data_IF_600845361662
#
_entry.id   IF_600845361662
#
_cell.length_a   1.000
_cell.length_b   1.000
_cell.length_c   1.000
_cell.angle_alpha   90.00
_cell.angle_beta   90.00
_cell.angle_gamma   90.00
#
_symmetry.space_group_name_H-M   'P 1'
#
loop_
_entity.id
_entity.type
_entity.pdbx_description
1 polymer ?
#
# COMPACT_ATOMS: atom_id res chain seq x y z
N UNK A 1 -6.41 38.33 -20.60
CA UNK A 1 -5.86 37.28 -21.05
C UNK A 1 -4.93 36.51 -20.12
N UNK A 2 -4.74 35.81 -18.56
CA UNK A 2 -4.21 35.49 -17.90
C UNK A 2 -3.04 34.05 -18.44
N UNK A 3 -2.54 34.32 -18.73
CA UNK A 3 -1.31 33.04 -18.90
C UNK A 3 -1.24 31.96 -18.07
N UNK A 4 -1.74 31.11 -18.12
CA UNK A 4 -1.96 30.04 -17.34
C UNK A 4 -0.58 29.23 -17.53
N UNK A 5 0.74 29.61 -16.37
CA UNK A 5 1.62 29.56 -16.79
C UNK A 5 1.48 27.38 -16.44
N UNK A 6 0.89 26.56 -17.45
CA UNK A 6 1.12 25.28 -17.30
C UNK A 6 2.59 24.70 -17.44
N UNK A 7 2.94 23.86 -16.43
CA UNK A 7 4.57 23.32 -16.23
C UNK A 7 4.05 21.23 -16.10
N UNK A 8 4.50 20.98 -17.27
CA UNK A 8 5.06 19.86 -17.40
C UNK A 8 6.02 19.01 -16.45
N UNK A 9 5.23 18.06 -16.07
CA UNK A 9 6.15 16.97 -15.16
C UNK A 9 5.97 15.41 -15.14
N UNK A 10 7.03 14.56 -15.13
CA UNK A 10 7.17 13.81 -15.56
C UNK A 10 7.33 12.77 -13.93
N UNK A 11 6.26 11.85 -13.55
CA UNK A 11 6.61 11.76 -12.39
C UNK A 11 6.66 9.87 -12.29
N UNK A 12 7.54 9.20 -11.68
CA UNK A 12 8.22 7.52 -11.69
C UNK A 12 7.03 7.20 -10.65
N UNK A 13 5.99 6.28 -11.15
CA UNK A 13 5.58 5.45 -10.18
C UNK A 13 5.46 3.98 -10.48
N UNK A 14 5.63 3.31 -9.18
CA UNK A 14 6.03 1.87 -9.01
C UNK A 14 4.63 1.38 -8.58
N UNK A 15 4.59 -0.20 -9.27
CA UNK A 15 3.04 -0.64 -8.57
C UNK A 15 2.25 -0.65 -9.78
N UNK A 16 2.40 -0.32 -11.06
CA UNK A 16 1.71 -0.95 -12.46
C UNK A 16 2.13 -1.74 -12.84
N UNK A 17 0.92 -2.92 -12.82
CA UNK A 17 1.18 -4.40 -13.62
C UNK A 17 0.34 -4.30 -14.77
N UNK A 18 -0.77 -3.59 -14.74
CA UNK A 18 -1.82 -4.15 -15.76
C UNK A 18 -2.34 -2.51 -16.44
N UNK A 19 -3.11 -2.82 -17.29
CA UNK A 19 -4.08 -1.60 -18.34
C UNK A 19 -4.82 -0.68 -17.31
N UNK A 20 -5.27 -2.21 -16.33
CA UNK A 20 -6.75 -1.59 -15.51
C UNK A 20 -5.24 -0.19 -14.51
N UNK A 21 -4.35 -0.56 -13.99
CA UNK A 21 -4.02 0.26 -13.24
C UNK A 21 -3.43 1.61 -13.36
N UNK A 22 -3.13 1.18 -14.65
CA UNK A 22 -2.81 2.86 -15.74
C UNK A 22 -4.23 4.04 -15.38
N UNK A 23 -5.29 3.15 -16.38
CA UNK A 23 -6.45 3.50 -16.49
C UNK A 23 -6.91 4.50 -15.02
N UNK A 24 -6.96 3.49 -13.44
CA UNK A 24 -7.07 4.10 -12.09
C UNK A 24 -6.03 5.65 -11.50
N UNK A 25 -4.85 4.79 -12.62
CA UNK A 25 -3.78 6.37 -11.89
C UNK A 25 -4.24 7.71 -12.70
N UNK A 26 -4.61 7.63 -13.81
CA UNK A 26 -5.19 8.91 -15.02
C UNK A 26 -6.15 9.00 -14.58
N UNK A 27 -7.41 8.11 -13.62
CA UNK A 27 -8.86 8.62 -13.43
C UNK A 27 -8.40 9.98 -12.05
N UNK A 28 -7.88 8.87 -11.19
CA UNK A 28 -7.67 9.56 -9.70
C UNK A 28 -6.67 11.10 -10.21
N UNK A 29 -6.01 11.27 -11.02
CA UNK A 29 -5.27 12.43 -10.99
C UNK A 29 -5.89 13.27 -11.90
N UNK A 30 -6.52 13.01 -13.07
CA UNK A 30 -7.56 13.74 -13.67
C UNK A 30 -9.15 14.42 -12.77
N UNK A 31 -9.13 13.60 -11.95
CA UNK A 31 -10.40 14.23 -10.66
C UNK A 31 -9.68 15.74 -9.82
N UNK A 32 -8.38 15.64 -10.35
CA UNK A 32 -7.74 16.70 -9.29
C UNK A 32 -7.61 18.10 -9.76
N UNK A 33 -8.30 19.49 -9.07
CA UNK A 33 -8.19 20.62 -9.28
C UNK A 33 -6.75 21.24 -10.21
N UNK A 34 -6.48 21.84 -11.25
CA UNK A 34 -5.47 22.08 -12.29
C UNK A 34 -4.45 21.27 -12.50
N UNK A 35 -5.36 19.83 -12.73
CA UNK A 35 -4.58 19.10 -13.82
C UNK A 35 -5.57 19.35 -15.16
N UNK A 36 -4.36 19.69 -16.37
CA UNK A 36 -5.00 20.00 -17.36
C UNK A 36 -5.03 19.18 -18.75
N UNK A 37 -4.04 17.94 -18.25
CA UNK A 37 -3.74 16.93 -19.18
C UNK A 37 -2.80 15.48 -17.76
N UNK A 38 -3.26 14.09 -18.11
CA UNK A 38 -2.54 13.75 -17.49
C UNK A 38 -2.67 11.96 -19.00
N UNK A 39 -1.10 11.48 -19.23
CA UNK A 39 -0.46 10.64 -19.83
C UNK A 39 0.23 9.34 -19.02
N UNK A 40 -0.29 8.43 -18.95
CA UNK A 40 0.50 7.25 -18.43
C UNK A 40 0.84 6.49 -19.47
N UNK A 41 2.30 5.98 -19.24
CA UNK A 41 2.98 5.30 -19.81
C UNK A 41 3.68 3.77 -18.71
N UNK A 42 2.76 2.77 -19.29
CA UNK A 42 3.21 1.84 -18.64
C UNK A 42 4.71 0.58 -18.92
N UNK A 43 4.67 0.72 -20.52
CA UNK A 43 6.16 0.52 -20.71
C UNK A 43 7.22 1.34 -19.82
N UNK A 44 7.05 2.76 -19.80
CA UNK A 44 7.77 3.19 -19.04
C UNK A 44 7.82 3.27 -17.73
N UNK A 45 6.73 3.13 -16.99
CA UNK A 45 6.81 3.16 -15.52
C UNK A 45 6.27 4.77 -15.05
N UNK A 46 5.94 5.64 -15.90
CA UNK A 46 5.91 7.12 -16.31
C UNK A 46 4.83 7.40 -16.30
N UNK A 47 4.18 8.50 -15.30
CA UNK A 47 3.00 9.49 -16.16
C UNK A 47 3.23 11.27 -15.83
N UNK A 48 3.50 11.56 -17.55
CA UNK A 48 3.34 12.92 -17.82
C UNK A 48 2.34 13.47 -17.57
N UNK A 49 2.25 14.27 -17.06
CA UNK A 49 0.97 15.72 -16.12
C UNK A 49 2.10 16.92 -16.76
N UNK A 50 0.43 17.74 -16.93
CA UNK A 50 0.19 19.09 -17.20
C UNK A 50 -0.80 19.84 -16.38
N UNK A 51 0.37 20.68 -15.07
CA UNK A 51 -0.28 20.96 -14.34
C UNK A 51 -0.07 22.65 -13.97
N UNK A 52 -1.30 22.90 -13.21
CA UNK A 52 -1.02 24.61 -13.21
C UNK A 52 -0.28 24.61 -11.42
N UNK A 53 0.69 25.33 -11.37
CA UNK A 53 1.50 24.99 -10.20
C UNK A 53 1.02 26.33 -8.93
N UNK A 54 -0.04 27.20 -9.49
CA UNK A 54 -0.33 28.17 -8.79
C UNK A 54 -2.13 27.32 -8.27
N UNK A 55 -2.40 26.06 -8.37
CA UNK A 55 -3.57 25.18 -8.27
C UNK A 55 -3.01 24.10 -7.42
N UNK A 56 -2.20 23.27 -8.10
CA UNK A 56 -1.53 21.91 -7.28
C UNK A 56 -0.06 21.90 -7.05
N UNK A 57 0.56 21.50 -6.11
CA UNK A 57 1.88 21.19 -5.47
C UNK A 57 2.21 20.02 -5.93
N UNK A 58 3.40 19.65 -6.59
CA UNK A 58 4.16 18.31 -6.82
C UNK A 58 3.71 17.18 -5.54
N UNK A 59 3.94 17.56 -3.99
CA UNK A 59 3.66 17.26 -2.82
C UNK A 59 2.06 16.71 -3.10
N UNK A 60 0.99 17.46 -3.83
CA UNK A 60 -0.30 17.00 -3.81
C UNK A 60 -0.41 15.91 -4.59
N UNK A 61 0.30 15.48 -6.06
CA UNK A 61 0.57 14.64 -6.89
C UNK A 61 1.08 13.36 -6.09
N UNK A 62 1.47 13.40 -5.21
CA UNK A 62 2.44 12.42 -4.68
C UNK A 62 0.90 12.00 -3.43
N UNK A 63 1.09 12.28 -2.76
CA UNK A 63 -0.35 12.21 -2.04
C UNK A 63 -1.58 11.35 -2.91
N UNK A 64 -1.71 12.10 -3.89
CA UNK A 64 -3.33 11.51 -4.21
C UNK A 64 -2.24 10.20 -5.27
N UNK A 65 -1.40 10.13 -5.43
CA UNK A 65 -1.11 8.57 -6.11
C UNK A 65 -0.71 7.39 -4.98
N UNK A 66 -0.30 7.93 -3.52
CA UNK A 66 -0.34 6.80 -2.67
C UNK A 66 -1.32 6.61 -2.06
N UNK A 67 -2.52 7.33 -1.98
CA UNK A 67 -3.67 7.58 -1.97
C UNK A 67 -4.87 6.37 -2.70
N UNK A 68 -4.01 6.52 -3.91
CA UNK A 68 -4.91 5.67 -4.93
C UNK A 68 -4.13 4.23 -4.71
N UNK A 69 -3.35 4.10 -3.84
CA UNK A 69 -2.44 2.72 -3.58
C UNK A 69 -1.40 2.34 -4.50
N UNK A 70 -0.60 3.23 -5.06
CA UNK A 70 0.72 3.34 -5.88
C UNK A 70 1.69 3.79 -5.45
N UNK A 71 3.00 3.64 -5.70
CA UNK A 71 3.98 3.86 -5.08
C UNK A 71 4.69 5.31 -5.43
N UNK A 72 4.85 6.59 -5.14
CA UNK A 72 5.27 7.06 -6.01
C UNK A 72 6.89 6.74 -5.76
N UNK A 73 7.85 7.28 -7.14
CA UNK A 73 9.15 6.63 -7.03
C UNK A 73 9.83 8.37 -7.09
N UNK A 74 9.59 9.65 -7.51
CA UNK A 74 9.89 10.62 -7.97
C UNK A 74 9.50 11.00 -9.04
N UNK A 75 10.35 12.34 -8.94
CA UNK A 75 10.26 13.66 -10.41
C UNK A 75 11.61 12.87 -11.33
N UNK A 76 10.94 12.66 -12.73
CA UNK A 76 12.03 12.39 -13.42
C UNK A 76 12.27 14.59 -14.03
N UNK A 77 13.33 14.84 -13.97
CA UNK A 77 13.67 16.26 -13.77
C UNK A 77 15.41 16.93 -13.53
N UNK A 78 15.30 16.86 -12.47
CA UNK A 78 16.40 17.61 -11.52
C UNK A 78 17.36 16.55 -10.17
N UNK A 79 17.02 16.23 -9.61
CA UNK A 79 17.57 15.41 -8.40
C UNK A 79 17.35 14.11 -8.14
N UNK A 80 17.33 13.22 -9.34
CA UNK A 80 16.63 11.65 -9.34
C UNK A 80 17.81 10.71 -8.76
N UNK A 81 19.21 11.13 -8.73
CA UNK A 81 20.09 10.11 -7.97
C UNK A 81 20.61 9.55 -6.73
N UNK A 82 20.41 11.10 -6.04
CA UNK A 82 20.75 10.45 -4.11
C UNK A 82 19.61 9.94 -3.63
N UNK A 83 18.19 10.51 -4.04
CA UNK A 83 16.88 10.40 -3.19
C UNK A 83 16.46 9.14 -3.44
N UNK A 84 16.59 8.61 -4.91
CA UNK A 84 16.45 6.80 -5.17
C UNK A 84 16.85 5.83 -4.51
N UNK A 85 17.90 6.38 -4.16
CA UNK A 85 19.21 5.21 -3.53
C UNK A 85 18.36 5.01 -1.97
N UNK A 86 18.43 6.38 -1.25
CA UNK A 86 18.13 6.49 0.13
C UNK A 86 16.74 5.93 0.54
N UNK A 87 15.83 5.96 -0.83
CA UNK A 87 13.95 5.37 -0.33
C UNK A 87 14.52 4.17 -0.51
N UNK A 88 15.10 3.31 -1.18
CA UNK A 88 15.21 2.23 -1.62
C UNK A 88 15.45 0.70 -0.22
N UNK A 89 16.43 1.82 0.37
CA UNK A 89 17.12 0.80 1.61
C UNK A 89 15.66 0.60 3.06
N UNK A 90 15.40 1.97 3.29
CA UNK A 90 14.55 1.87 4.21
C UNK A 90 13.28 1.18 3.98
N UNK A 91 12.86 0.95 2.57
CA UNK A 91 11.54 0.22 2.49
C UNK A 91 11.57 -1.49 2.78
N UNK A 92 12.97 -1.82 3.00
CA UNK A 92 13.23 -3.51 2.65
C UNK A 92 13.03 -3.95 4.30
N UNK A 93 13.49 -2.99 5.42
CA UNK A 93 13.66 -3.95 6.75
C UNK A 93 12.43 -3.48 7.49
N UNK A 94 11.63 -2.93 7.40
CA UNK A 94 10.28 -2.45 7.42
C UNK A 94 9.65 -3.48 7.26
N UNK A 95 9.54 -4.09 6.09
CA UNK A 95 8.53 -4.93 5.80
C UNK A 95 8.89 -6.47 6.33
N UNK A 96 10.63 -6.64 6.49
CA UNK A 96 10.86 -7.70 7.22
C UNK A 96 10.66 -8.22 8.78
N UNK A 97 10.43 -6.90 9.45
CA UNK A 97 10.28 -7.45 10.89
C UNK A 97 9.19 -7.86 10.89
N UNK A 98 8.22 -7.60 10.55
CA UNK A 98 6.16 -8.20 10.47
C UNK A 98 6.40 -9.16 10.04
N UNK A 99 7.46 -9.95 8.81
CA UNK A 99 7.08 -11.27 8.21
C UNK A 99 8.06 -11.99 9.74
N UNK A 100 9.11 -11.83 9.71
CA UNK A 100 9.73 -12.58 11.04
C UNK A 100 8.91 -13.08 12.45
N UNK A 101 8.27 -11.47 12.76
CA UNK A 101 7.21 -11.70 14.15
C UNK A 101 6.09 -12.75 13.39
N UNK A 102 5.87 -12.99 12.12
CA UNK A 102 4.68 -14.22 12.03
C UNK A 102 5.42 -15.22 11.81
N UNK A 103 6.57 -15.88 11.19
CA UNK A 103 7.20 -17.05 11.67
C UNK A 103 7.39 -17.52 12.71
N UNK A 104 8.31 -16.93 13.43
CA UNK A 104 8.95 -16.78 15.09
C UNK A 104 7.34 -17.49 15.76
N UNK A 105 6.38 -16.76 15.43
CA UNK A 105 5.16 -16.98 16.51
C UNK A 105 4.37 -18.05 15.94
N UNK A 106 4.19 -18.53 14.69
CA UNK A 106 3.98 -19.67 14.31
C UNK A 106 4.69 -20.62 14.26
N UNK A 107 5.90 -20.89 14.39
CA UNK A 107 6.60 -21.89 14.98
C UNK A 107 6.72 -21.85 16.33
N UNK A 108 6.30 -21.09 17.30
CA UNK A 108 5.80 -21.14 18.59
C UNK A 108 4.74 -22.03 18.88
N UNK A 109 3.63 -21.58 18.14
CA UNK A 109 2.57 -22.02 18.23
C UNK A 109 2.25 -23.32 17.84
N UNK A 110 3.13 -23.97 16.67
CA UNK A 110 3.61 -25.27 16.21
C UNK A 110 4.01 -25.96 17.19
N UNK A 111 4.89 -25.51 18.05
CA UNK A 111 5.58 -26.30 19.10
C UNK A 111 4.78 -26.53 20.32
N UNK A 112 4.02 -25.57 20.52
CA UNK A 112 2.50 -25.74 21.92
C UNK A 112 1.76 -26.60 21.70
N UNK A 113 1.41 -26.52 20.17
CA UNK A 113 0.52 -28.16 20.27
C UNK A 113 1.38 -29.35 20.43
N UNK A 114 2.24 -29.34 19.78
CA UNK A 114 3.24 -30.94 20.43
C UNK A 114 3.12 -31.00 21.52
N UNK A 115 3.44 -30.23 22.48
CA UNK A 115 3.80 -30.31 24.00
C UNK A 115 2.46 -30.87 25.02
N UNK A 116 2.07 -31.78 25.95
CA UNK A 116 0.69 -32.54 26.14
C UNK A 116 0.93 -31.71 27.59
N UNK A 117 0.60 -30.53 27.62
CA UNK A 117 0.61 -30.04 28.94
C UNK A 117 -1.29 -30.07 29.79
N UNK A 118 -1.00 -30.51 30.60
CA UNK A 118 -2.07 -30.51 31.73
C UNK A 118 -1.98 -29.30 32.17
N UNK A 119 -3.06 -28.64 31.74
CA UNK A 119 -3.98 -27.18 32.45
C UNK A 119 -4.89 -27.63 32.61
N UNK A 120 -5.30 -26.95 33.91
CA UNK A 120 -7.11 -26.71 34.50
C UNK A 120 -7.68 -26.16 33.74
N UNK A 121 -7.71 -25.14 32.85
CA UNK A 121 -8.31 -24.67 31.60
C UNK A 121 -7.88 -25.29 29.85
N UNK A 122 -9.39 -25.27 29.48
CA UNK A 122 -8.82 -25.79 27.97
C UNK A 122 -7.74 -25.20 27.36
N UNK A 123 -6.71 -26.03 26.44
CA UNK A 123 -6.13 -25.36 25.59
C UNK A 123 -6.06 -24.45 25.00
N UNK A 124 -7.24 -24.41 24.35
CA UNK A 124 -7.84 -24.03 23.22
C UNK A 124 -7.80 -22.47 23.82
N UNK A 125 -8.59 -21.88 24.91
CA UNK A 125 -8.61 -20.56 25.28
C UNK A 125 -7.43 -20.10 25.22
N UNK A 126 -5.95 -20.69 25.90
CA UNK A 126 -4.63 -20.27 25.50
C UNK A 126 -4.01 -19.83 24.54
N UNK A 127 -4.32 -20.38 23.16
CA UNK A 127 -4.20 -20.24 21.83
C UNK A 127 -4.96 -19.35 21.30
N UNK A 128 -6.23 -18.88 21.49
CA UNK A 128 -6.55 -18.11 21.30
C UNK A 128 -6.18 -16.44 21.69
N UNK A 129 -6.03 -16.49 22.97
CA UNK A 129 -5.23 -15.34 23.78
C UNK A 129 -4.14 -15.18 23.19
N UNK A 130 -2.89 -15.83 22.95
CA UNK A 130 -1.90 -15.43 22.30
C UNK A 130 -2.07 -15.31 20.95
N UNK A 131 -3.04 -16.07 19.92
CA UNK A 131 -2.93 -15.38 18.86
C UNK A 131 -3.92 -14.62 18.27
N UNK A 132 -5.03 -13.93 19.33
CA UNK A 132 -5.36 -12.79 18.60
C UNK A 132 -4.74 -11.28 18.69
N UNK A 133 -3.79 -11.00 19.42
CA UNK A 133 -2.91 -9.82 19.30
C UNK A 133 -1.69 -9.72 18.69
N UNK A 134 -1.23 -11.10 17.81
CA UNK A 134 -0.67 -11.55 16.62
C UNK A 134 -1.16 -11.08 15.62
N UNK A 135 -2.25 -11.62 15.44
CA UNK A 135 -3.26 -11.98 14.34
C UNK A 135 -3.89 -10.35 13.92
N UNK A 136 -3.60 -9.22 14.95
CA UNK A 136 -4.29 -8.02 14.80
C UNK A 136 -3.03 -7.26 14.49
N UNK A 137 -1.44 -7.47 14.67
CA UNK A 137 -0.65 -6.89 14.64
C UNK A 137 -0.17 -7.49 13.39
N UNK A 138 -0.07 -8.33 12.50
CA UNK A 138 0.31 -8.52 11.52
C UNK A 138 -0.75 -8.48 10.33
N UNK A 139 -2.15 -8.60 10.60
CA UNK A 139 -3.31 -8.40 9.37
C UNK A 139 -3.38 -6.71 9.38
N UNK A 140 -3.15 -5.82 10.89
CA UNK A 140 -3.93 -4.32 10.26
C UNK A 140 -3.18 -3.50 9.08
N UNK A 141 -2.01 -3.90 8.63
CA UNK A 141 -1.49 -3.23 7.42
C UNK A 141 -2.07 -3.62 6.02
N UNK A 142 -3.02 -4.79 6.12
CA UNK A 142 -3.79 -4.71 5.09
C UNK A 142 -5.09 -4.20 5.24
N UNK A 143 -5.93 -4.71 6.22
CA UNK A 143 -6.81 -3.92 6.60
C UNK A 143 -6.83 -2.45 6.01
N UNK A 144 -5.95 -2.22 6.98
CA UNK A 144 -5.76 -0.38 6.42
C UNK A 144 -5.65 0.00 5.02
N UNK A 145 -4.88 -1.06 4.72
CA UNK A 145 -4.96 -1.06 2.43
C UNK A 145 -6.43 -1.15 1.91
N UNK A 146 -6.75 -2.23 2.55
CA UNK A 146 -7.89 -2.53 1.80
C UNK A 146 -8.65 -1.10 2.21
N UNK A 147 -9.25 -0.64 3.16
CA UNK A 147 -9.97 0.22 3.44
C UNK A 147 -9.31 1.28 2.56
N UNK A 148 -8.46 1.69 2.59
CA UNK A 148 -8.14 2.78 1.40
C UNK A 148 -8.67 2.43 -0.17
N UNK A 149 -8.38 1.76 -0.48
CA UNK A 149 -8.95 0.85 -1.70
C UNK A 149 -10.19 1.10 -1.85
N UNK A 150 -10.62 0.44 -1.38
CA UNK A 150 -12.40 0.76 -1.14
C UNK A 150 -13.03 2.31 -0.97
N UNK A 151 -12.39 2.68 -0.48
CA UNK A 151 -12.97 4.01 -0.19
C UNK A 151 -12.52 4.98 -2.00
N UNK A 152 -11.56 4.06 -2.03
CA UNK A 152 -11.39 5.01 -3.35
C UNK A 152 -12.25 4.47 -4.91
N UNK A 153 -12.98 3.59 -4.42
CA UNK A 153 -13.97 2.73 -5.14
C UNK A 153 -12.55 1.67 -6.21
N UNK A 154 -11.53 1.51 -5.59
CA UNK A 154 -10.69 0.54 -6.38
C UNK A 154 -10.91 -0.35 -5.47
N UNK A 155 -11.42 -2.36 -6.53
CA UNK A 155 -10.93 -3.56 -6.12
C UNK A 155 -9.88 -4.48 -6.26
N UNK A 156 -9.15 -3.80 -5.38
CA UNK A 156 -7.41 -4.53 -5.36
C UNK A 156 -7.51 -5.99 -4.53
N UNK A 157 -6.44 -6.99 -4.61
CA UNK A 157 -5.88 -7.84 -3.96
C UNK A 157 -6.14 -7.55 -2.30
N UNK A 158 -5.61 -6.38 -2.03
CA UNK A 158 -5.31 -6.13 -0.20
C UNK A 158 -7.33 -6.30 0.08
N UNK A 159 -8.55 -5.63 -0.76
CA UNK A 159 -9.57 -5.96 -0.31
C UNK A 159 -10.00 -6.99 -0.27
N UNK A 160 -9.85 -8.08 -1.27
CA UNK A 160 -10.00 -10.17 -1.42
C UNK A 160 -9.23 -10.40 -0.22
N UNK A 161 -7.93 -9.80 0.10
CA UNK A 161 -7.36 -10.99 1.36
C UNK A 161 -7.72 -10.49 2.78
N UNK A 162 -8.31 -8.99 3.08
CA UNK A 162 -8.70 -8.73 3.96
C UNK A 162 -9.74 -9.64 4.18
N UNK A 163 -11.00 -9.62 3.23
CA UNK A 163 -12.18 -10.56 3.53
C UNK A 163 -12.14 -11.76 4.22
N UNK A 164 -11.03 -12.40 3.30
CA UNK A 164 -10.84 -13.70 3.57
C UNK A 164 -10.23 -14.09 4.91
N UNK A 165 -9.25 -13.26 5.57
CA UNK A 165 -8.24 -13.29 6.17
C UNK A 165 -9.60 -13.31 7.80
N UNK A 166 -10.25 -12.23 7.72
CA UNK A 166 -11.48 -11.55 9.02
C UNK A 166 -12.48 -12.81 8.91
N UNK A 167 -13.02 -13.07 7.53
CA UNK A 167 -13.85 -14.30 7.59
C UNK A 167 -13.52 -15.65 8.52
N UNK A 168 -12.14 -15.97 8.31
CA UNK A 168 -11.66 -16.95 8.80
C UNK A 168 -11.16 -16.86 10.21
N UNK A 169 -10.60 -15.90 10.52
CA UNK A 169 -10.73 -15.03 11.92
C UNK A 169 -11.91 -15.33 12.59
N UNK A 170 -12.99 -14.79 12.59
CA UNK A 170 -14.20 -14.98 13.11
C UNK A 170 -14.58 -16.03 13.28
N UNK A 171 -14.56 -17.15 12.26
CA UNK A 171 -14.99 -18.17 11.90
C UNK A 171 -14.07 -19.20 12.85
N UNK A 172 -13.25 -18.82 13.79
CA UNK A 172 -12.23 -19.64 14.37
C UNK A 172 -12.02 -18.96 15.66
N UNK A 173 -13.19 -18.45 16.21
CA UNK A 173 -13.41 -17.90 17.04
C UNK A 173 -14.34 -18.77 18.04
#
# INVERSE_FOLDING_TARGET
>A
MTLEQLKKIELKIGGMTCAVCVKTIENSLQRLDGIREVNVNLAAEKAFITYNPNIITPADLKKNIEAAGYQFLGIAGEEAEDFEKISREKNLIEKRSRIMVGFTTGILLMILMYIPINLPFPVAYLMLLISTPVFIYISYPIFKAAYRSLKNRNLNMDVMYSMGIGVAFIASL
#
